data_IF_579760078423
#
_entry.id   IF_579760078423
#
_cell.length_a   1.000
_cell.length_b   1.000
_cell.length_c   1.000
_cell.angle_alpha   90.00
_cell.angle_beta   90.00
_cell.angle_gamma   90.00
#
_symmetry.space_group_name_H-M   'P 1'
#
loop_
_entity.id
_entity.type
_entity.pdbx_description
1 polymer ?
#
# COMPACT_ATOMS: atom_id res chain seq x y z
N UNK A 1 -8.05 7.00 -11.86
CA UNK A 1 -7.99 5.19 -11.73
C UNK A 1 -7.15 4.80 -10.28
N UNK A 2 -7.20 4.07 -10.04
CA UNK A 2 -6.81 3.56 -8.79
C UNK A 2 -5.98 2.11 -9.69
N UNK A 3 -5.07 2.30 -9.75
CA UNK A 3 -4.21 0.86 -10.58
C UNK A 3 -4.33 -0.57 -9.48
N UNK A 4 -4.62 -1.30 -9.89
CA UNK A 4 -4.34 -2.87 -8.56
C UNK A 4 -3.87 -3.71 -8.98
N UNK A 5 -3.40 -4.59 -8.82
CA UNK A 5 -2.97 -5.90 -8.93
C UNK A 5 -2.88 -7.40 -8.06
N UNK A 6 -3.64 -7.99 -8.29
CA UNK A 6 -3.76 -9.35 -7.93
C UNK A 6 -2.44 -10.44 -7.69
N UNK A 7 -2.10 -11.04 -6.79
CA UNK A 7 -1.05 -11.91 -6.76
C UNK A 7 -1.24 -13.03 -5.51
N UNK A 8 -0.89 -14.02 -5.74
CA UNK A 8 -0.93 -15.02 -4.53
C UNK A 8 0.32 -15.77 -4.39
N UNK A 9 0.70 -15.28 -2.85
CA UNK A 9 1.68 -15.27 -2.40
C UNK A 9 2.48 -16.87 -2.22
N UNK A 10 3.66 -17.09 -1.31
CA UNK A 10 4.35 -18.28 -1.91
C UNK A 10 3.67 -19.24 -0.88
N UNK A 11 2.61 -18.65 0.37
CA UNK A 11 1.93 -19.50 0.95
C UNK A 11 0.69 -20.28 0.63
N UNK A 12 0.76 -19.47 -0.44
CA UNK A 12 -0.73 -19.66 -1.00
C UNK A 12 -2.04 -18.86 -0.47
N UNK A 13 -1.51 -17.54 0.28
CA UNK A 13 -2.77 -16.63 0.35
C UNK A 13 -2.51 -15.36 -0.77
N UNK A 14 -3.78 -15.59 -0.77
CA UNK A 14 -4.60 -14.67 -2.17
C UNK A 14 -3.82 -12.96 -1.74
N UNK A 15 -3.55 -11.70 -2.51
CA UNK A 15 -3.21 -10.39 -1.63
C UNK A 15 -3.79 -9.49 -3.02
N UNK A 16 -4.20 -8.69 -2.82
CA UNK A 16 -4.11 -7.41 -3.64
C UNK A 16 -4.06 -6.09 -3.55
N UNK A 17 -2.98 -5.76 -4.52
CA UNK A 17 -2.02 -4.23 -4.22
C UNK A 17 -2.80 -3.38 -4.71
N UNK A 18 -2.76 -2.42 -4.04
CA UNK A 18 -3.07 -0.91 -4.39
C UNK A 18 -2.71 0.32 -4.76
N UNK A 19 -2.37 0.84 -6.07
CA UNK A 19 -1.41 2.38 -6.27
C UNK A 19 -2.23 2.90 -5.80
N UNK A 20 -2.05 3.71 -4.18
CA UNK A 20 -2.56 4.85 -4.07
C UNK A 20 -1.34 5.97 -4.53
N UNK A 21 -1.56 6.78 -5.87
CA UNK A 21 -0.50 7.55 -6.32
C UNK A 21 -1.47 8.76 -4.92
N UNK A 22 -0.38 9.65 -5.11
CA UNK A 22 -0.50 10.87 -4.53
C UNK A 22 -1.06 11.37 -5.36
N UNK A 23 -2.59 11.96 -4.99
CA UNK A 23 -2.82 13.11 -5.82
C UNK A 23 -1.78 14.19 -6.26
N UNK A 24 -1.63 14.77 -7.23
CA UNK A 24 -1.16 16.24 -7.69
C UNK A 24 -1.20 17.10 -6.55
N UNK A 25 -0.48 17.04 -5.15
CA UNK A 25 -0.89 17.75 -3.60
C UNK A 25 -0.39 18.75 -4.37
N UNK A 26 -1.12 19.88 -4.83
CA UNK A 26 -1.24 21.35 -4.75
C UNK A 26 -0.92 22.19 -3.15
N UNK A 27 0.12 22.96 -3.12
CA UNK A 27 -0.28 24.02 -1.77
C UNK A 27 0.25 22.94 -1.06
N UNK A 28 -0.31 24.05 0.45
CA UNK A 28 -0.07 23.45 2.00
C UNK A 28 -0.03 22.07 2.22
N UNK A 29 -0.78 21.48 1.67
CA UNK A 29 -0.66 19.75 2.11
C UNK A 29 0.70 19.07 1.80
N UNK A 30 1.25 19.55 0.30
CA UNK A 30 2.23 19.44 -0.08
C UNK A 30 3.34 19.43 0.85
N UNK A 31 3.59 21.01 1.49
CA UNK A 31 3.85 21.45 2.63
C UNK A 31 4.52 20.43 3.83
N UNK A 32 3.25 20.04 4.10
CA UNK A 32 3.26 19.22 5.34
C UNK A 32 3.76 18.05 5.31
N UNK A 33 4.04 17.60 3.95
CA UNK A 33 4.18 16.01 3.39
C UNK A 33 5.50 15.80 3.05
N UNK A 34 6.49 17.24 3.01
CA UNK A 34 7.80 17.71 2.93
C UNK A 34 8.90 16.74 3.40
N UNK A 35 8.21 16.18 4.79
CA UNK A 35 9.14 15.76 6.17
C UNK A 35 8.85 14.37 5.93
N UNK A 36 7.49 14.00 4.74
CA UNK A 36 7.29 12.79 4.86
C UNK A 36 7.75 12.00 3.96
N UNK A 37 8.33 10.79 4.14
CA UNK A 37 8.43 10.04 2.86
C UNK A 37 7.33 9.53 1.75
N UNK A 38 6.34 10.08 2.11
CA UNK A 38 4.73 9.75 1.23
C UNK A 38 4.81 10.85 -0.03
N UNK A 39 5.58 11.55 -0.28
CA UNK A 39 5.42 12.43 -1.76
C UNK A 39 5.21 11.58 -2.38
N UNK A 40 6.02 10.50 -2.95
CA UNK A 40 5.54 9.50 -3.96
C UNK A 40 4.69 8.83 -4.58
N UNK A 41 3.91 8.66 -3.08
CA UNK A 41 2.22 7.69 -2.80
C UNK A 41 3.29 6.71 -2.42
N UNK A 42 2.22 5.73 -2.37
CA UNK A 42 2.15 4.15 -1.72
C UNK A 42 1.48 3.37 -2.09
N UNK A 43 1.90 1.78 -1.69
CA UNK A 43 1.08 0.88 -2.11
C UNK A 43 0.62 0.48 -0.92
N UNK A 44 -0.40 0.01 -0.76
CA UNK A 44 -1.48 -0.54 -0.23
C UNK A 44 -1.55 -1.92 -0.35
N UNK A 45 -1.17 -3.23 0.57
CA UNK A 45 -1.53 -4.59 0.32
C UNK A 45 -2.63 -4.77 1.21
N UNK A 46 -3.47 -5.87 0.85
CA UNK A 46 -4.14 -5.99 1.23
C UNK A 46 -4.93 -7.89 1.01
N UNK A 47 -4.51 -8.35 1.99
CA UNK A 47 -4.88 -10.27 1.85
C UNK A 47 -6.57 -10.86 2.07
N UNK A 48 -6.57 -11.44 1.61
CA UNK A 48 -8.16 -12.16 1.74
C UNK A 48 -8.39 -12.12 3.21
N UNK A 49 -7.21 -12.62 3.81
CA UNK A 49 -7.60 -12.97 5.35
C UNK A 49 -7.72 -11.55 6.22
N UNK A 50 -7.73 -10.17 5.47
CA UNK A 50 -8.19 -9.08 6.42
C UNK A 50 -6.76 -8.26 6.58
N UNK A 51 -5.58 -8.92 6.51
CA UNK A 51 -4.03 -8.49 6.85
C UNK A 51 -4.29 -6.48 5.92
N UNK A 52 -3.94 -5.67 6.35
CA UNK A 52 -2.96 -4.81 5.44
C UNK A 52 -2.02 -4.28 6.05
N UNK A 53 -1.19 -4.01 4.77
CA UNK A 53 0.44 -3.71 5.12
C UNK A 53 0.19 -2.70 3.75
N UNK A 54 1.35 -1.62 4.21
CA UNK A 54 1.62 -0.36 3.59
C UNK A 54 3.38 -0.29 3.41
N UNK A 55 3.82 -0.13 2.14
CA UNK A 55 5.07 0.68 1.59
C UNK A 55 4.93 2.02 1.18
N UNK A 56 5.43 2.81 1.29
CA UNK A 56 6.05 4.18 0.95
C UNK A 56 7.47 4.60 1.46
N UNK A 57 8.29 4.98 0.42
CA UNK A 57 7.74 5.37 -1.06
C UNK A 57 7.45 3.53 -1.95
N UNK A 58 6.48 3.51 -2.72
CA UNK A 58 6.73 2.51 -3.78
C UNK A 58 7.80 2.55 -4.60
N UNK A 59 8.48 1.86 -5.26
CA UNK A 59 9.77 1.12 -6.28
C UNK A 59 8.67 1.64 -7.55
N UNK A 60 9.18 2.34 -8.48
CA UNK A 60 8.77 2.99 -9.74
C UNK A 60 8.10 1.71 -10.52
N UNK A 61 9.05 0.68 -10.59
CA UNK A 61 9.09 -0.91 -11.75
C UNK A 61 7.85 -1.43 -11.17
N UNK A 62 7.12 -1.28 -9.97
CA UNK A 62 6.58 -2.39 -9.16
C UNK A 62 5.07 -2.93 -10.12
N UNK A 63 4.76 -2.06 -11.11
CA UNK A 63 3.85 -3.03 -11.98
C UNK A 63 4.81 -4.30 -12.79
N UNK A 64 5.48 -3.89 -12.82
CA UNK A 64 6.31 -4.95 -14.23
C UNK A 64 7.53 -6.33 -13.23
N UNK A 65 7.15 -5.60 -12.17
CA UNK A 65 8.14 -6.48 -10.82
C UNK A 65 7.41 -8.00 -10.98
N UNK A 66 8.48 -8.91 -10.79
CA UNK A 66 7.66 -10.26 -10.22
C UNK A 66 7.23 -11.03 -9.46
N UNK A 67 6.28 -11.80 -9.24
CA UNK A 67 5.36 -12.01 -8.11
C UNK A 67 6.44 -12.34 -6.82
N UNK A 68 7.42 -12.87 -6.94
CA UNK A 68 8.31 -12.91 -5.70
C UNK A 68 9.39 -11.39 -5.51
N UNK A 69 8.96 -10.51 -6.35
CA UNK A 69 9.62 -9.31 -5.66
C UNK A 69 8.54 -8.42 -4.87
N UNK A 70 7.48 -8.65 -5.59
CA UNK A 70 6.43 -7.99 -5.09
C UNK A 70 5.80 -8.82 -3.35
N UNK A 71 5.81 -10.13 -3.70
CA UNK A 71 6.17 -10.59 -2.27
C UNK A 71 7.15 -10.50 -0.94
N UNK A 72 8.44 -10.10 -1.63
CA UNK A 72 9.41 -9.20 -0.77
C UNK A 72 9.43 -7.94 -0.33
N UNK A 73 8.14 -7.28 -1.10
CA UNK A 73 8.16 -6.05 -0.61
C UNK A 73 6.78 -6.12 0.26
N UNK A 74 5.87 -6.74 0.27
CA UNK A 74 4.86 -7.55 1.42
C UNK A 74 5.19 -7.30 2.26
N UNK A 75 5.96 -8.28 2.44
CA UNK A 75 7.19 -8.60 3.82
C UNK A 75 7.61 -7.70 4.62
N UNK A 76 8.02 -6.80 3.87
CA UNK A 76 9.18 -5.00 3.71
C UNK A 76 8.03 -4.38 4.15
N UNK A 77 7.27 -4.33 3.92
CA UNK A 77 6.04 -3.46 4.06
C UNK A 77 5.30 -3.15 5.24
N UNK A 78 4.61 -2.26 6.11
CA UNK A 78 5.03 -1.92 7.38
C UNK A 78 3.21 -1.98 7.65
N UNK A 79 2.95 -3.14 8.43
CA UNK A 79 2.02 -3.58 8.84
C UNK A 79 0.92 -2.46 9.23
N UNK A 80 -0.25 -2.31 9.21
CA UNK A 80 -1.11 -1.38 9.17
C UNK A 80 -2.28 -2.25 10.30
N UNK A 81 -1.92 -1.78 11.76
CA UNK A 81 -3.00 -2.34 12.09
C UNK A 81 -4.42 -2.17 11.55
N UNK A 82 -5.29 -3.00 12.13
CA UNK A 82 -6.62 -2.71 12.12
C UNK A 82 -7.44 -1.91 12.16
N UNK A 83 -7.89 -0.71 11.42
CA UNK A 83 -8.88 0.41 12.57
C UNK A 83 -9.14 -0.02 13.29
N UNK A 84 -9.36 0.94 14.10
CA UNK A 84 -9.93 0.37 15.65
C UNK A 84 -11.45 0.43 15.27
N UNK A 85 -11.87 -0.65 15.52
CA UNK A 85 -13.70 -1.02 15.12
C UNK A 85 -14.11 0.46 15.49
N UNK A 86 -14.49 1.08 14.95
CA UNK A 86 -15.25 2.37 14.98
C UNK A 86 -16.53 2.11 15.77
N UNK A 87 -16.30 2.08 17.00
CA UNK A 87 -17.24 1.88 18.20
C UNK A 87 -18.86 2.12 16.65
N UNK A 88 -19.69 1.16 16.63
CA UNK A 88 -21.45 1.49 16.28
C UNK A 88 -22.04 1.78 17.37
N UNK A 89 -21.56 3.44 17.73
CA UNK A 89 -22.48 4.25 18.22
C UNK A 89 -22.97 5.29 16.86
N UNK A 90 -24.01 5.36 16.88
CA UNK A 90 -25.53 5.16 17.21
C UNK A 90 -26.74 4.50 16.38
#
# INVERSE_FOLDING_TARGET
MVQSREFVDSVGLAWTVREIASPTLTGAMARMLEHDRRRGGWLVFESEEGEKRRLAPYPPDWRTMSTYEIERWTMRARLVPPAPARRAQD
#
